data_IF_285147574269
#
_entry.id   IF_285147574269
#
_cell.length_a   1.000
_cell.length_b   1.000
_cell.length_c   1.000
_cell.angle_alpha   90.00
_cell.angle_beta   90.00
_cell.angle_gamma   90.00
#
_symmetry.space_group_name_H-M   'P 1'
#
loop_
_entity.id
_entity.type
_entity.pdbx_description
1 polymer ?
#
# COMPACT_ATOMS: atom_id res chain seq x y z
N UNK A 1 17.84 36.80 -8.66
CA UNK A 1 16.62 36.67 -7.40
C UNK A 1 15.59 36.05 -7.63
N UNK A 2 14.63 36.02 -8.13
CA UNK A 2 13.36 35.88 -8.35
C UNK A 2 13.31 34.34 -9.08
N UNK A 3 14.36 34.07 -10.33
CA UNK A 3 14.36 32.80 -11.08
C UNK A 3 15.35 32.14 -10.27
N UNK A 4 16.03 32.08 -9.21
CA UNK A 4 16.64 31.14 -8.66
C UNK A 4 15.73 30.81 -7.12
N UNK A 5 15.23 31.57 -6.73
CA UNK A 5 14.10 31.45 -6.21
C UNK A 5 13.38 30.42 -6.27
N UNK A 6 12.58 30.95 -7.67
CA UNK A 6 11.71 29.41 -8.09
C UNK A 6 12.50 28.43 -8.20
N UNK A 7 13.59 27.94 -8.40
CA UNK A 7 14.24 26.84 -9.03
C UNK A 7 14.81 26.08 -8.19
N UNK A 8 15.33 27.18 -6.39
CA UNK A 8 15.09 26.37 -5.54
C UNK A 8 13.75 25.50 -4.69
N UNK A 9 12.90 26.64 -5.05
CA UNK A 9 11.23 26.19 -4.38
C UNK A 9 11.12 24.82 -5.13
N UNK A 10 11.03 24.70 -6.83
CA UNK A 10 10.79 23.41 -7.17
C UNK A 10 11.97 22.34 -7.31
N UNK A 11 12.95 22.49 -6.45
CA UNK A 11 13.94 21.50 -6.24
C UNK A 11 13.35 20.83 -5.14
N UNK A 12 13.08 21.61 -3.73
CA UNK A 12 12.72 21.40 -2.35
C UNK A 12 11.10 20.72 -2.59
N UNK A 13 10.38 21.13 -3.63
CA UNK A 13 8.78 21.06 -3.60
C UNK A 13 8.96 19.07 -4.00
N UNK A 14 9.65 18.96 -5.04
CA UNK A 14 10.25 17.66 -6.16
C UNK A 14 10.97 16.66 -4.73
N UNK A 15 12.11 17.25 -3.78
CA UNK A 15 12.52 16.31 -2.61
C UNK A 15 11.29 15.71 -1.99
N UNK A 16 10.61 17.14 -1.51
CA UNK A 16 9.51 16.77 -0.23
C UNK A 16 8.27 15.39 -1.06
N UNK A 17 7.82 15.57 -1.82
CA UNK A 17 7.35 14.51 -2.73
C UNK A 17 8.05 13.54 -2.61
N UNK A 18 8.81 13.24 -3.51
CA UNK A 18 9.83 12.28 -3.15
C UNK A 18 9.69 11.51 -1.74
N UNK A 19 10.22 12.15 -0.72
CA UNK A 19 9.92 11.41 0.82
C UNK A 19 8.77 11.26 0.88
N UNK A 20 7.77 11.64 0.75
CA UNK A 20 6.00 11.40 1.03
C UNK A 20 6.24 10.08 0.17
N UNK A 21 6.33 10.05 -1.12
CA UNK A 21 6.09 8.97 -1.54
C UNK A 21 6.45 7.54 -1.42
N UNK A 22 7.74 7.42 -0.72
CA UNK A 22 8.88 7.00 -0.51
C UNK A 22 8.42 6.37 0.87
N UNK A 23 7.56 7.29 1.44
CA UNK A 23 7.40 6.97 3.32
C UNK A 23 5.58 6.22 3.27
N UNK A 24 5.25 6.40 2.21
CA UNK A 24 3.92 5.64 1.76
C UNK A 24 4.25 4.48 0.59
N UNK A 25 5.04 3.80 0.64
CA UNK A 25 5.27 2.60 -0.15
C UNK A 25 3.75 1.56 -0.35
N UNK A 26 3.04 1.59 -1.37
CA UNK A 26 2.07 0.36 -1.42
C UNK A 26 2.37 -1.19 -0.61
N UNK A 27 3.84 -1.12 -0.31
CA UNK A 27 4.05 -2.60 0.03
C UNK A 27 4.12 -2.38 1.67
N UNK A 28 4.04 -1.15 2.37
CA UNK A 28 4.26 -0.86 4.09
C UNK A 28 2.63 -0.83 4.58
N UNK A 29 1.89 -0.68 3.59
CA UNK A 29 0.50 -0.58 3.92
C UNK A 29 -0.44 -1.89 4.63
N UNK A 30 -0.16 -2.83 4.13
CA UNK A 30 -0.86 -3.98 5.65
C UNK A 30 0.22 -4.19 6.46
N UNK A 31 1.73 -4.30 6.25
CA UNK A 31 2.54 -3.80 7.75
C UNK A 31 1.82 -2.57 9.01
N UNK A 32 1.54 -1.53 8.36
CA UNK A 32 0.82 -0.50 9.22
C UNK A 32 -0.58 -0.44 9.27
N UNK A 33 -1.05 -1.46 8.73
CA UNK A 33 -2.59 -1.47 9.05
C UNK A 33 -2.64 -2.49 10.23
N UNK A 34 -1.55 -3.88 9.95
CA UNK A 34 -1.37 -4.59 11.87
C UNK A 34 -0.82 -3.71 12.66
N UNK A 35 0.09 -3.04 12.31
CA UNK A 35 0.48 -2.37 13.82
C UNK A 35 -0.52 -1.62 14.37
N UNK A 36 -1.67 -0.66 13.50
CA UNK A 36 -2.66 0.05 14.44
C UNK A 36 -3.32 -0.84 14.75
N UNK A 37 -3.79 -1.54 13.76
CA UNK A 37 -4.92 -3.02 14.63
C UNK A 37 -4.09 -3.56 16.32
N UNK A 38 -2.95 -3.89 16.27
CA UNK A 38 -1.89 -3.94 17.59
C UNK A 38 -2.19 -3.11 18.54
N UNK A 39 -1.72 -1.86 18.49
CA UNK A 39 -1.74 -1.00 18.87
C UNK A 39 -2.80 0.35 19.63
N UNK A 40 -4.45 0.38 18.71
CA UNK A 40 -5.32 1.16 18.64
C UNK A 40 -6.62 0.15 19.08
N UNK A 41 -6.45 -0.89 18.56
CA UNK A 41 -7.69 -1.57 18.61
C UNK A 41 -7.92 -2.63 19.60
N UNK A 42 -9.28 -3.51 19.98
CA UNK A 42 -9.05 -4.25 20.98
C UNK A 42 -7.94 -5.58 20.85
N UNK A 43 -7.47 -5.96 19.87
CA UNK A 43 -6.12 -6.73 19.85
C UNK A 43 -4.96 -6.04 20.45
N UNK A 44 -5.11 -4.98 21.18
CA UNK A 44 -4.51 -4.76 21.80
C UNK A 44 -3.53 -5.46 23.31
N UNK A 45 -4.85 -6.65 23.85
CA UNK A 45 -4.57 -7.78 24.58
C UNK A 45 -4.27 -8.30 24.17
N UNK A 46 -3.62 -8.59 23.40
CA UNK A 46 -3.13 -9.55 22.68
C UNK A 46 -1.38 -9.99 22.93
N UNK A 47 -1.15 -11.32 23.60
CA UNK A 47 0.61 -11.29 24.19
C UNK A 47 1.50 -10.48 22.95
N UNK A 48 2.51 -9.99 23.80
CA UNK A 48 3.23 -9.40 23.01
C UNK A 48 4.49 -9.99 22.01
N UNK A 49 4.08 -11.15 22.30
CA UNK A 49 5.32 -12.47 21.23
C UNK A 49 3.95 -13.15 20.33
N UNK A 50 2.82 -12.97 20.44
CA UNK A 50 2.20 -13.33 19.67
C UNK A 50 1.82 -11.72 18.31
N UNK A 51 2.03 -11.07 18.81
CA UNK A 51 2.36 -9.83 17.67
C UNK A 51 3.39 -9.47 17.17
N UNK A 52 4.84 -9.78 17.76
CA UNK A 52 5.40 -9.96 17.20
C UNK A 52 6.02 -10.82 16.40
N UNK A 53 5.38 -11.60 16.18
CA UNK A 53 5.34 -13.34 15.14
C UNK A 53 4.43 -13.02 14.26
N UNK A 54 3.29 -12.44 14.01
CA UNK A 54 2.70 -11.55 12.92
C UNK A 54 3.13 -10.42 12.37
N UNK A 55 3.42 -9.43 12.62
CA UNK A 55 3.95 -8.24 12.58
C UNK A 55 5.52 -8.73 11.53
N UNK A 56 6.03 -9.79 12.21
CA UNK A 56 7.45 -10.07 11.53
C UNK A 56 6.85 -11.26 10.51
N UNK A 57 6.21 -12.25 10.22
CA UNK A 57 5.26 -13.02 9.15
C UNK A 57 5.22 -11.55 8.00
N UNK A 58 3.97 -10.77 8.46
CA UNK A 58 3.90 -9.63 7.92
C UNK A 58 4.96 -8.87 7.32
N UNK A 59 5.73 -8.31 7.95
CA UNK A 59 7.39 -7.94 7.39
C UNK A 59 7.41 -8.17 6.54
N UNK A 60 8.02 -9.56 6.48
CA UNK A 60 8.90 -10.16 5.84
C UNK A 60 8.71 -10.44 4.21
N UNK A 61 6.99 -11.25 4.51
CA UNK A 61 6.78 -11.15 3.22
C UNK A 61 5.76 -9.95 2.07
N UNK A 62 5.32 -8.92 3.40
CA UNK A 62 4.96 -7.95 2.19
C UNK A 62 5.91 -6.69 1.66
N UNK A 63 6.90 -6.44 2.77
CA UNK A 63 7.86 -5.29 2.56
C UNK A 63 9.36 -6.38 1.80
N UNK A 64 9.91 -6.67 3.19
CA UNK A 64 11.16 -7.59 3.14
C UNK A 64 11.39 -8.40 1.30
N UNK A 65 10.48 -9.37 1.72
CA UNK A 65 10.79 -10.26 0.45
C UNK A 65 10.41 -9.68 -0.79
N UNK A 66 9.26 -8.99 -1.19
CA UNK A 66 9.05 -8.02 -2.67
C UNK A 66 10.28 -7.46 -3.09
N UNK A 67 10.31 -6.35 -1.70
CA UNK A 67 11.52 -5.30 -1.99
C UNK A 67 13.26 -5.99 -2.75
N UNK A 68 13.31 -7.28 -1.46
CA UNK A 68 14.69 -7.55 -2.00
C UNK A 68 14.62 -8.08 -3.54
N UNK A 69 13.38 -8.86 -3.90
CA UNK A 69 13.30 -9.78 -4.60
C UNK A 69 13.14 -8.93 -6.30
N UNK A 70 12.65 -7.55 -6.08
CA UNK A 70 12.41 -6.47 -6.75
C UNK A 70 14.12 -6.00 -7.38
N UNK A 71 14.47 -5.89 -6.20
CA UNK A 71 16.18 -5.23 -6.23
C UNK A 71 17.17 -6.23 -7.32
N UNK A 72 16.63 -7.67 -6.67
CA UNK A 72 17.61 -8.43 -7.08
C UNK A 72 17.10 -8.92 -8.97
N UNK A 73 16.49 -8.53 -8.88
CA UNK A 73 15.82 -8.78 -10.29
C UNK A 73 16.24 -7.34 -10.91
N UNK A 74 16.34 -6.31 -11.01
CA UNK A 74 17.04 -5.04 -11.49
C UNK A 74 18.34 -5.30 -11.78
N UNK A 75 18.81 -5.40 -10.39
CA UNK A 75 20.22 -5.86 -10.94
C UNK A 75 20.81 -6.80 -11.81
N UNK A 76 20.19 -8.10 -11.49
CA UNK A 76 20.64 -8.92 -12.67
C UNK A 76 20.19 -8.51 -13.97
N UNK A 77 19.23 -8.08 -14.12
CA UNK A 77 18.96 -7.24 -15.49
C UNK A 77 19.64 -5.76 -16.12
N UNK A 78 20.45 -5.30 -15.34
CA UNK A 78 20.95 -3.92 -14.75
C UNK A 78 19.70 -3.04 -15.08
N UNK A 79 18.08 -2.84 -15.19
CA UNK A 79 17.13 -1.94 -14.85
C UNK A 79 17.57 -0.93 -13.96
N UNK A 80 17.45 0.26 -14.59
CA UNK A 80 17.24 1.16 -13.53
C UNK A 80 16.05 1.48 -13.10
N UNK A 81 15.86 2.49 -12.00
CA UNK A 81 14.61 2.47 -11.19
C UNK A 81 13.68 2.63 -12.15
N UNK A 82 13.82 3.77 -12.65
CA UNK A 82 13.30 4.02 -13.44
C UNK A 82 12.36 3.35 -15.07
N UNK A 83 13.00 2.15 -15.21
CA UNK A 83 12.49 1.40 -16.40
C UNK A 83 11.91 0.60 -15.62
N UNK A 84 11.71 0.76 -14.59
CA UNK A 84 9.95 -0.03 -13.86
C UNK A 84 8.97 0.72 -13.82
N UNK A 85 8.90 2.13 -13.78
CA UNK A 85 8.16 3.03 -13.88
C UNK A 85 7.34 2.62 -15.40
N UNK A 86 8.03 2.41 -16.30
CA UNK A 86 7.14 2.03 -17.79
C UNK A 86 6.55 1.17 -17.47
N UNK A 87 4.87 1.01 -18.09
CA UNK A 87 3.98 0.46 -17.70
C UNK A 87 4.36 -1.24 -18.52
N UNK A 88 4.87 -1.55 -19.35
CA UNK A 88 5.37 -2.85 -19.87
C UNK A 88 5.64 -3.52 -18.82
N UNK A 89 6.87 -3.50 -18.12
CA UNK A 89 8.14 -3.34 -17.03
C UNK A 89 7.73 -3.45 -16.19
N UNK A 90 6.35 -3.27 -15.37
CA UNK A 90 5.74 -2.97 -14.34
C UNK A 90 4.96 -4.76 -13.80
N UNK A 91 4.57 -5.75 -14.75
CA UNK A 91 4.63 -6.49 -14.43
C UNK A 91 4.90 -7.55 -13.68
N UNK A 92 6.61 -7.57 -13.25
CA UNK A 92 7.28 -8.24 -13.00
C UNK A 92 7.12 -8.14 -11.75
N UNK A 93 7.44 -6.65 -11.26
CA UNK A 93 7.58 -6.53 -9.67
C UNK A 93 5.50 -6.79 -9.25
N UNK A 94 4.75 -6.74 -10.23
CA UNK A 94 3.69 -7.03 -9.62
C UNK A 94 3.66 -8.48 -9.31
N UNK A 95 4.04 -9.48 -10.14
CA UNK A 95 4.11 -11.36 -10.48
C UNK A 95 5.25 -11.54 -8.83
N UNK A 96 5.64 -10.58 -8.69
CA UNK A 96 7.03 -11.23 -7.46
C UNK A 96 5.95 -10.86 -6.67
N UNK A 97 5.49 -9.37 -6.07
CA UNK A 97 4.61 -9.12 -4.52
C UNK A 97 3.59 -10.11 -4.66
N UNK A 98 2.75 -10.77 -5.96
CA UNK A 98 1.30 -11.10 -5.61
C UNK A 98 2.08 -12.90 -5.20
N UNK A 99 3.17 -13.38 -5.22
CA UNK A 99 3.90 -14.81 -5.39
C UNK A 99 4.12 -14.30 -3.65
N UNK A 100 4.74 -13.06 -3.37
CA UNK A 100 5.27 -13.11 -1.80
C UNK A 100 4.03 -12.79 -1.46
N UNK A 101 2.76 -12.57 -1.66
CA UNK A 101 1.90 -12.18 -0.57
C UNK A 101 0.65 -13.59 -0.74
N UNK A 102 0.75 -14.33 -1.71
CA UNK A 102 0.27 -15.67 -1.65
C UNK A 102 1.11 -16.98 -0.60
N UNK A 103 2.56 -16.36 -0.47
CA UNK A 103 3.32 -16.92 0.79
C UNK A 103 2.77 -16.85 2.11
N UNK A 104 3.05 -15.27 2.29
CA UNK A 104 2.41 -14.40 3.42
C UNK A 104 1.29 -15.29 4.16
N UNK A 105 0.04 -15.53 2.72
CA UNK A 105 -1.43 -16.18 3.53
C UNK A 105 -1.05 -17.30 4.30
N UNK A 106 -0.08 -18.21 2.93
CA UNK A 106 0.04 -19.62 3.54
C UNK A 106 0.60 -19.72 5.28
N UNK A 107 1.93 -18.90 4.96
CA UNK A 107 2.32 -18.81 6.53
C UNK A 107 1.42 -18.38 7.74
N UNK A 108 0.34 -17.58 7.44
CA UNK A 108 0.01 -17.11 8.44
C UNK A 108 -1.21 -18.15 8.30
N UNK A 109 -1.79 -18.93 8.04
CA UNK A 109 -2.88 -19.56 7.53
C UNK A 109 -2.02 -21.22 8.45
N UNK A 110 -0.74 -21.55 8.21
CA UNK A 110 0.33 -22.25 8.77
C UNK A 110 0.13 -21.92 10.64
N UNK A 111 0.36 -20.70 11.05
CA UNK A 111 0.14 -20.64 12.15
C UNK A 111 -1.11 -20.31 12.76
N UNK A 112 -2.38 -20.65 12.24
CA UNK A 112 -3.26 -20.72 12.50
C UNK A 112 -3.92 -19.23 13.27
N UNK A 113 -3.43 -18.40 12.52
CA UNK A 113 -3.53 -17.00 12.55
C UNK A 113 -5.19 -16.40 12.06
N UNK A 114 -6.20 -15.85 12.85
CA UNK A 114 -7.87 -15.68 12.70
C UNK A 114 -7.94 -15.25 11.10
N UNK A 115 -8.80 -15.63 10.82
CA UNK A 115 -9.67 -15.47 9.64
C UNK A 115 -9.71 -13.47 9.28
N UNK A 116 -9.93 -13.04 10.21
CA UNK A 116 -10.15 -11.07 10.58
C UNK A 116 -8.90 -10.74 9.90
N UNK A 117 -7.41 -11.13 10.50
CA UNK A 117 -6.35 -11.00 9.92
C UNK A 117 -5.70 -11.49 8.95
N UNK A 118 -6.30 -12.34 8.23
CA UNK A 118 -5.88 -13.18 7.28
C UNK A 118 -6.47 -12.46 6.43
N UNK A 119 -7.55 -11.74 6.40
CA UNK A 119 -8.45 -11.05 4.97
C UNK A 119 -7.54 -9.55 5.21
N UNK A 120 -6.91 -9.09 5.92
CA UNK A 120 -6.45 -8.01 5.44
C UNK A 120 -5.67 -8.69 4.52
N UNK A 121 -4.91 -9.14 4.29
CA UNK A 121 -3.63 -9.93 3.68
C UNK A 121 -4.49 -10.16 2.04
N UNK A 122 -5.41 -11.34 2.22
CA UNK A 122 -6.17 -11.04 1.02
C UNK A 122 -6.87 -10.29 0.21
N UNK A 123 -7.50 -9.42 0.64
CA UNK A 123 -7.35 -7.94 0.59
C UNK A 123 -7.06 -7.32 -0.63
N UNK A 124 -5.36 -7.09 0.21
CA UNK A 124 -4.20 -6.43 -0.08
C UNK A 124 -3.93 -7.36 -1.62
N UNK A 125 -4.08 -8.60 -1.64
CA UNK A 125 -3.84 -9.67 -2.69
C UNK A 125 -5.01 -9.24 -3.89
N UNK A 126 -6.24 -9.56 -3.52
CA UNK A 126 -6.91 -8.61 -4.67
C UNK A 126 -6.84 -7.39 -5.46
N UNK A 127 -6.34 -6.66 -4.49
CA UNK A 127 -6.41 -5.69 -5.31
C UNK A 127 -5.24 -5.46 -5.58
N UNK A 128 -4.02 -5.83 -5.58
CA UNK A 128 -2.78 -6.21 -6.51
C UNK A 128 -3.70 -6.63 -8.02
N UNK A 129 -4.32 -8.10 -7.75
CA UNK A 129 -4.50 -8.30 -8.76
C UNK A 129 -5.25 -8.02 -10.34
N UNK A 130 -5.99 -6.65 -8.97
CA UNK A 130 -7.16 -5.45 -9.85
C UNK A 130 -6.30 -4.75 -10.19
N UNK A 131 -5.38 -4.30 -10.10
CA UNK A 131 -4.32 -3.29 -9.96
C UNK A 131 -3.21 -3.66 -11.18
N UNK A 132 -2.89 -5.06 -11.34
CA UNK A 132 -2.80 -5.78 -12.42
C UNK A 132 -3.42 -5.74 -13.76
N UNK A 133 -4.87 -6.11 -14.06
CA UNK A 133 -5.63 -6.06 -14.74
C UNK A 133 -6.10 -4.74 -15.22
N UNK A 134 -6.45 -3.83 -14.17
CA UNK A 134 -6.78 -2.42 -14.67
C UNK A 134 -5.21 -1.81 -15.83
N UNK A 135 -3.68 -1.96 -15.05
CA UNK A 135 -2.94 -2.15 -15.70
C UNK A 135 -2.58 -2.01 -17.15
N UNK A 136 -3.06 -3.20 -17.64
CA UNK A 136 -3.01 -4.13 -19.18
C UNK A 136 -3.79 -2.90 -20.22
N UNK A 137 -4.55 -1.65 -19.19
CA UNK A 137 -5.23 -0.69 -19.99
C UNK A 137 -5.06 0.23 -19.73
N UNK A 138 -5.20 1.14 -18.86
CA UNK A 138 -5.03 1.86 -17.82
C UNK A 138 -3.62 2.18 -16.59
N UNK A 139 -2.77 3.16 -16.88
CA UNK A 139 -1.87 3.07 -15.90
C UNK A 139 -2.32 3.57 -14.25
N UNK A 140 -2.29 2.78 -12.82
CA UNK A 140 -3.35 2.97 -12.11
C UNK A 140 -2.13 3.20 -10.74
N UNK A 141 -2.47 4.26 -10.30
CA UNK A 141 -1.66 4.68 -8.83
C UNK A 141 -1.52 3.67 -7.73
N UNK A 142 -0.70 2.70 -7.63
CA UNK A 142 -0.75 1.65 -6.85
C UNK A 142 -0.62 2.64 -5.53
N UNK A 143 0.48 3.73 -4.90
CA UNK A 143 0.23 4.54 -3.96
C UNK A 143 -1.12 5.00 -3.63
N UNK A 144 -1.79 5.29 -4.50
CA UNK A 144 -3.62 5.76 -4.08
C UNK A 144 -4.41 4.77 -3.84
N UNK A 145 -4.40 3.51 -4.39
CA UNK A 145 -5.19 2.13 -4.40
C UNK A 145 -4.81 1.86 -2.88
N UNK A 146 -3.53 1.84 -2.89
CA UNK A 146 -3.07 1.65 -0.94
C UNK A 146 -3.75 2.84 0.08
N UNK A 147 -3.66 3.98 -0.46
CA UNK A 147 -3.92 5.12 0.68
C UNK A 147 -5.75 4.74 0.73
N UNK A 148 -6.26 4.11 -0.41
CA UNK A 148 -7.84 4.08 -0.35
C UNK A 148 -8.25 2.92 0.48
N UNK A 149 -7.18 1.63 -0.10
CA UNK A 149 -7.51 0.71 0.62
C UNK A 149 -7.65 0.43 2.48
N UNK A 150 -6.66 1.54 2.64
CA UNK A 150 -6.70 2.09 4.80
C UNK A 150 -7.90 2.43 4.66
N UNK A 151 -8.36 3.80 3.69
CA UNK A 151 -10.12 4.43 4.28
C UNK A 151 -10.82 3.04 4.13
N UNK A 152 -11.21 2.16 2.99
CA UNK A 152 -12.47 1.03 2.80
C UNK A 152 -12.08 0.26 4.29
N UNK A 153 -11.00 -0.09 4.27
CA UNK A 153 -10.25 -1.16 6.13
C UNK A 153 -11.02 -0.39 6.79
N UNK A 154 -10.79 0.61 7.24
CA UNK A 154 -11.10 1.36 8.56
C UNK A 154 -12.76 1.70 8.24
N UNK A 155 -13.29 1.59 7.02
CA UNK A 155 -14.89 2.03 7.24
C UNK A 155 -15.29 0.24 7.63
N UNK A 156 -14.68 -0.67 6.79
CA UNK A 156 -15.58 -2.06 6.82
C UNK A 156 -14.85 -2.62 8.40
N UNK A 157 -13.92 -2.11 8.72
CA UNK A 157 -13.72 -2.47 10.54
C UNK A 157 -14.76 -1.97 11.88
N UNK A 158 -14.71 -0.60 11.10
CA UNK A 158 -15.76 -0.03 11.95
C UNK A 158 -16.85 -0.83 11.68
N UNK A 159 -17.67 -1.16 10.83
CA UNK A 159 -19.17 -1.98 10.94
C UNK A 159 -18.78 -3.54 11.10
N UNK A 160 -17.61 -3.91 11.16
CA UNK A 160 -17.39 -5.20 11.77
C UNK A 160 -17.45 -4.91 13.79
N UNK A 161 -16.92 -4.30 13.81
CA UNK A 161 -16.35 -4.03 15.41
C UNK A 161 -17.32 -3.27 16.09
N UNK A 162 -18.02 -2.16 15.20
CA UNK A 162 -18.45 -0.72 15.99
C UNK A 162 -17.72 0.01 16.50
N UNK A 163 -16.81 0.03 15.99
CA UNK A 163 -15.33 1.11 16.45
C UNK A 163 -15.85 2.55 15.42
N UNK A 164 -15.46 2.99 16.32
CA UNK A 164 -16.14 5.13 15.45
C UNK A 164 -14.75 5.23 14.90
N UNK A 165 -14.19 5.06 13.65
CA UNK A 165 -12.89 5.52 12.65
C UNK A 165 -12.74 7.08 12.35
N UNK A 166 -13.74 7.85 12.89
CA UNK A 166 -13.60 9.25 12.14
C UNK A 166 -12.34 9.90 12.39
N UNK A 167 -11.87 9.64 13.41
CA UNK A 167 -10.63 10.69 13.91
C UNK A 167 -9.30 10.51 12.80
N UNK A 168 -9.34 8.36 12.44
CA UNK A 168 -8.76 7.88 11.59
C UNK A 168 -9.26 8.14 10.08
N UNK A 169 -10.24 8.45 9.92
CA UNK A 169 -10.79 8.71 8.46
C UNK A 169 -10.06 10.16 8.17
N UNK A 170 -10.04 11.19 9.00
CA UNK A 170 -10.06 12.18 8.75
C UNK A 170 -8.75 12.09 8.11
N UNK A 171 -7.24 12.00 9.40
CA UNK A 171 -6.01 12.07 8.90
C UNK A 171 -5.65 11.15 8.11
N UNK A 172 -6.52 9.99 7.63
CA UNK A 172 -5.89 9.19 6.12
C UNK A 172 -6.58 9.81 5.19
N UNK A 173 -7.60 10.83 5.25
CA UNK A 173 -7.95 11.36 4.18
C UNK A 173 -6.98 12.62 3.53
N UNK A 174 -6.19 13.19 4.48
CA UNK A 174 -5.45 13.97 4.48
C UNK A 174 -4.56 14.19 3.97
N UNK A 175 -4.11 12.56 4.47
CA UNK A 175 -2.63 11.56 3.88
C UNK A 175 -3.09 11.32 2.60
N UNK A 176 -3.71 10.79 2.35
CA UNK A 176 -4.19 10.57 1.08
C UNK A 176 -4.09 11.75 0.01
N UNK A 177 -4.76 13.04 0.48
CA UNK A 177 -4.34 14.32 -0.40
C UNK A 177 -3.34 14.53 -0.97
N UNK A 178 -2.56 14.36 0.55
CA UNK A 178 -1.13 14.78 0.25
C UNK A 178 -0.28 13.82 -0.73
N UNK A 179 -0.87 12.58 -0.86
CA UNK A 179 0.21 11.58 -1.51
C UNK A 179 -0.65 11.72 -3.07
N UNK A 180 -1.56 12.09 -3.39
CA UNK A 180 -2.04 11.92 -4.48
C UNK A 180 -1.42 13.10 -5.14
N UNK A 181 -1.53 14.70 -4.26
CA UNK A 181 -0.83 15.60 -4.80
C UNK A 181 1.10 15.50 -5.18
N UNK A 182 1.41 15.09 -4.02
CA UNK A 182 3.01 14.62 -4.29
C UNK A 182 3.22 13.63 -5.57
N UNK A 183 2.52 12.56 -5.93
CA UNK A 183 2.35 11.91 -7.09
C UNK A 183 2.20 12.34 -8.40
N UNK A 184 1.29 13.51 -8.39
CA UNK A 184 1.18 14.38 -9.43
C UNK A 184 2.52 15.50 -9.58
N UNK A 185 2.79 15.68 -8.20
CA UNK A 185 4.02 16.24 -8.97
C UNK A 185 4.84 16.11 -9.64
N UNK A 186 5.42 14.89 -9.24
CA UNK A 186 6.77 13.92 -9.61
C UNK A 186 6.50 13.27 -10.58
N UNK A 187 5.04 13.70 -11.46
CA UNK A 187 4.70 13.58 -13.14
C UNK A 187 4.91 12.02 -13.06
N UNK A 188 4.09 11.05 -12.02
CA UNK A 188 4.40 10.14 -12.16
C UNK A 188 3.04 9.56 -12.78
N UNK A 189 1.98 10.13 -12.42
CA UNK A 189 0.25 9.66 -12.66
C UNK A 189 -0.51 11.08 -12.81
N UNK A 190 -1.10 11.11 -13.72
CA UNK A 190 -2.68 11.94 -13.58
C UNK A 190 -3.48 12.12 -12.75
N UNK A 191 -4.50 13.23 -12.47
CA UNK A 191 -5.20 13.32 -11.87
C UNK A 191 -6.44 11.92 -11.91
N UNK A 192 -6.56 11.65 -12.96
CA UNK A 192 -7.51 10.44 -13.51
C UNK A 192 -6.98 9.11 -12.77
N UNK A 193 -5.45 8.91 -13.13
CA UNK A 193 -5.06 7.58 -12.21
C UNK A 193 -4.64 7.26 -11.19
N UNK A 194 -5.09 8.84 -10.30
CA UNK A 194 -4.74 8.61 -8.51
C UNK A 194 -5.59 8.98 -8.42
N UNK A 195 -6.88 9.37 -8.76
CA UNK A 195 -8.35 8.98 -8.40
C UNK A 195 -9.11 7.72 -8.26
N UNK A 196 -8.57 7.18 -9.55
CA UNK A 196 -9.05 5.83 -10.45
C UNK A 196 -8.23 4.75 -9.32
N UNK A 197 -7.32 4.78 -8.97
CA UNK A 197 -6.34 4.27 -8.06
C UNK A 197 -6.88 4.22 -6.17
N UNK A 198 -7.10 5.25 -5.92
CA UNK A 198 -7.78 5.94 -4.68
C UNK A 198 -9.62 4.61 -4.83
N UNK A 199 -10.06 4.71 -5.86
CA UNK A 199 -11.81 4.37 -5.90
C UNK A 199 -11.37 2.85 -5.92
N UNK A 200 -10.24 2.24 -6.85
CA UNK A 200 -10.19 0.83 -6.71
C UNK A 200 -9.45 0.09 -5.26
N UNK A 201 -9.24 0.95 -4.15
CA UNK A 201 -8.27 0.31 -3.38
C UNK A 201 -9.73 0.41 -2.46
N UNK A 202 -10.68 1.69 -1.87
CA UNK A 202 -11.73 2.00 -0.89
C UNK A 202 -12.34 0.80 -1.30
N UNK A 203 -12.64 0.40 -2.36
CA UNK A 203 -13.94 -0.45 -2.98
C UNK A 203 -13.47 -1.92 -2.42
N UNK A 204 -11.77 -1.82 -3.19
CA UNK A 204 -11.36 -3.57 -2.47
C UNK A 204 -11.91 -3.86 -1.08
N UNK A 205 -11.47 -3.23 -0.04
CA UNK A 205 -11.70 -3.37 1.20
C UNK A 205 -12.79 -3.13 1.67
N UNK A 206 -13.81 -2.18 0.85
CA UNK A 206 -15.52 -2.05 1.93
C UNK A 206 -16.07 -3.44 1.45
N UNK A 207 -15.43 -4.25 0.34
CA UNK A 207 -16.42 -5.71 -0.13
C UNK A 207 -16.14 -6.62 1.17
N UNK A 208 -14.68 -6.68 1.85
CA UNK A 208 -14.59 -7.73 2.66
C UNK A 208 -15.80 -8.00 3.83
N UNK A 209 -16.51 -7.08 3.65
CA UNK A 209 -17.95 -7.05 4.48
C UNK A 209 -18.98 -8.26 4.50
N UNK A 210 -18.39 -8.59 3.02
CA UNK A 210 -19.74 -9.09 2.64
C UNK A 210 -19.45 -10.76 2.81
N UNK A 211 -18.21 -11.76 2.99
CA UNK A 211 -17.69 -12.99 3.63
C UNK A 211 -18.06 -12.90 5.06
#
# INVERSE_FOLDING_TARGET
MAVEQHIITDKTLIRTAKVISVMFTPFSIPFMAFLILFVFSYLRIMPLQYKLIVLGVVYCFTILMPTLTIFLFRKINGFSPEDLTERKRRYIPFILTITSYVFCLLMMHRLNIPWYMTGIILAALIMMIICVIVNLKWKLSEHMAGAGAIIGGLVAFSALFGYNPIGWLCIFILIAGVLGTARIILQHHTLGEVMGGFAVGSVSYTHLRAQ
#
